data_IF_101802020467
#
_entry.id   IF_101802020467
#
_cell.length_a   1.000
_cell.length_b   1.000
_cell.length_c   1.000
_cell.angle_alpha   90.00
_cell.angle_beta   90.00
_cell.angle_gamma   90.00
#
_symmetry.space_group_name_H-M   'P 1'
#
loop_
_entity.id
_entity.type
_entity.pdbx_description
1 polymer ?
#
# COMPACT_ATOMS: atom_id res chain seq x y z
N UNK A 1 14.41 38.50 8.78
CA UNK A 1 13.25 37.45 9.15
C UNK A 1 14.24 36.31 9.11
N UNK A 2 14.38 35.36 9.61
CA UNK A 2 15.04 33.74 9.05
C UNK A 2 14.57 33.72 8.08
N UNK A 3 15.22 33.10 7.16
CA UNK A 3 14.88 32.27 5.95
C UNK A 3 14.39 31.45 6.19
N UNK A 4 12.66 30.75 5.74
CA UNK A 4 12.28 29.55 6.44
C UNK A 4 13.08 28.33 4.83
N UNK A 5 13.55 27.40 5.55
CA UNK A 5 14.18 26.89 4.16
C UNK A 5 13.24 25.52 3.66
N UNK A 6 12.42 24.65 4.20
CA UNK A 6 11.29 23.71 4.30
C UNK A 6 10.28 24.37 4.37
N UNK A 7 9.59 23.89 3.74
CA UNK A 7 8.23 23.24 3.81
C UNK A 7 7.62 23.01 5.12
N UNK A 8 6.27 23.69 5.48
CA UNK A 8 5.36 23.36 6.05
C UNK A 8 5.17 22.25 6.99
N UNK A 9 5.03 21.43 5.63
CA UNK A 9 4.61 19.96 5.85
C UNK A 9 6.16 18.95 6.60
N UNK A 10 7.38 19.53 6.00
CA UNK A 10 8.23 18.72 6.12
C UNK A 10 9.02 19.63 7.18
N UNK A 11 8.48 20.24 7.91
CA UNK A 11 9.05 21.10 9.04
C UNK A 11 7.97 20.68 10.43
N UNK A 12 6.78 19.72 10.06
CA UNK A 12 5.38 19.71 11.09
C UNK A 12 6.21 18.16 11.73
N UNK A 13 5.51 18.44 13.15
CA UNK A 13 5.97 16.87 13.98
C UNK A 13 4.28 15.88 13.59
N UNK A 14 4.13 15.93 12.55
CA UNK A 14 2.52 15.28 12.21
C UNK A 14 3.03 13.90 11.46
N UNK A 15 4.40 13.73 11.55
CA UNK A 15 4.33 12.22 11.34
C UNK A 15 4.03 10.97 12.68
N UNK A 16 3.61 11.31 13.50
CA UNK A 16 2.82 11.11 14.30
C UNK A 16 4.01 9.47 15.52
N UNK A 17 4.75 9.59 15.11
CA UNK A 17 5.86 8.11 15.52
C UNK A 17 6.44 8.88 17.19
N UNK A 18 6.08 9.67 17.98
CA UNK A 18 5.88 10.34 19.21
C UNK A 18 4.48 10.12 19.84
N UNK A 19 4.14 9.67 18.95
CA UNK A 19 2.38 9.19 19.62
C UNK A 19 2.30 7.78 20.45
N UNK A 20 1.55 8.31 21.90
CA UNK A 20 1.45 6.63 22.77
C UNK A 20 0.90 5.72 22.39
N UNK A 21 0.62 5.81 21.09
CA UNK A 21 -0.11 4.76 20.03
C UNK A 21 1.09 3.41 19.57
N UNK A 22 1.86 4.42 19.59
CA UNK A 22 3.00 3.47 18.99
C UNK A 22 4.27 2.57 19.99
N UNK A 23 3.36 3.26 21.58
CA UNK A 23 4.45 2.33 22.92
C UNK A 23 4.26 0.69 22.80
N UNK A 24 2.97 0.17 22.15
CA UNK A 24 3.34 -1.13 21.99
C UNK A 24 4.31 -2.03 20.52
N UNK A 25 4.43 -0.82 19.57
CA UNK A 25 4.99 -1.25 18.64
C UNK A 25 6.57 -0.93 18.90
N UNK A 26 6.81 0.03 19.88
CA UNK A 26 8.32 -0.05 20.61
C UNK A 26 9.13 -0.90 21.25
N UNK A 27 7.64 -1.24 21.92
CA UNK A 27 7.73 -2.60 22.62
C UNK A 27 8.43 -3.76 22.01
N UNK A 28 7.46 -4.01 20.92
CA UNK A 28 7.63 -5.27 20.24
C UNK A 28 9.60 -5.11 19.98
N UNK A 29 9.70 -3.68 18.96
CA UNK A 29 10.59 -3.48 18.16
C UNK A 29 11.93 -3.74 19.30
N UNK A 30 11.97 -3.47 20.55
CA UNK A 30 12.79 -3.37 21.58
C UNK A 30 12.95 -4.84 22.01
N UNK A 31 12.05 -5.84 21.72
CA UNK A 31 12.36 -7.38 22.69
C UNK A 31 11.22 -8.05 21.68
N UNK A 32 11.64 -8.13 20.73
CA UNK A 32 10.41 -9.01 19.83
C UNK A 32 10.79 -10.84 19.89
N UNK A 33 9.60 -11.04 20.31
CA UNK A 33 9.55 -13.11 20.08
C UNK A 33 10.16 -13.52 19.52
N UNK A 34 10.82 -14.63 20.10
CA UNK A 34 11.55 -15.76 18.62
C UNK A 34 11.15 -17.16 19.82
N UNK A 35 10.88 -18.01 18.81
CA UNK A 35 10.48 -19.04 19.59
C UNK A 35 11.82 -19.93 20.94
N UNK A 36 12.35 -19.66 20.02
CA UNK A 36 13.55 -19.98 21.01
C UNK A 36 14.54 -19.31 21.42
N UNK A 37 15.08 -18.17 20.74
CA UNK A 37 16.25 -17.26 21.10
C UNK A 37 15.13 -16.40 21.63
N UNK A 38 14.47 -16.36 21.89
CA UNK A 38 13.66 -15.26 22.79
C UNK A 38 12.02 -15.27 23.05
N UNK A 39 11.38 -16.70 23.89
CA UNK A 39 10.35 -17.25 24.09
C UNK A 39 9.62 -16.02 24.85
N UNK A 40 10.21 -15.14 25.83
CA UNK A 40 9.38 -14.57 26.59
C UNK A 40 9.53 -12.99 25.92
N UNK A 41 10.27 -12.81 24.62
CA UNK A 41 9.88 -11.90 24.39
C UNK A 41 8.21 -11.29 23.58
N UNK A 42 7.91 -10.15 23.19
CA UNK A 42 6.77 -9.41 22.91
C UNK A 42 6.22 -10.21 21.58
N UNK A 43 4.99 -10.49 21.38
CA UNK A 43 4.63 -11.30 20.02
C UNK A 43 3.70 -10.32 19.58
N UNK A 44 3.96 -10.17 17.98
CA UNK A 44 3.35 -8.88 16.95
C UNK A 44 2.15 -9.37 16.80
N UNK A 45 0.72 -9.11 17.38
CA UNK A 45 -0.26 -9.03 17.08
C UNK A 45 -1.43 -7.92 16.58
N UNK A 46 -0.15 -6.76 16.54
CA UNK A 46 -0.98 -5.57 15.74
C UNK A 46 -0.83 -5.14 14.45
N UNK A 47 0.08 -6.01 13.71
CA UNK A 47 -0.03 -6.02 12.52
C UNK A 47 -0.90 -6.58 11.68
N UNK A 48 -1.20 -6.32 10.85
CA UNK A 48 -2.79 -6.56 9.63
C UNK A 48 -1.87 -7.43 8.72
N UNK A 49 -1.23 -8.53 8.85
CA UNK A 49 -0.37 -9.34 7.19
C UNK A 49 -0.52 -10.39 7.28
N UNK A 50 -1.13 -10.82 5.68
CA UNK A 50 -1.52 -12.33 5.56
C UNK A 50 -0.53 -13.17 5.19
N UNK A 51 0.17 -14.10 6.20
CA UNK A 51 0.86 -14.99 5.82
C UNK A 51 0.50 -16.33 5.28
N UNK A 52 -1.13 -16.72 5.68
CA UNK A 52 -1.77 -18.02 5.65
C UNK A 52 -1.40 -19.29 4.18
N UNK A 53 -1.35 -18.16 3.14
CA UNK A 53 -1.28 -18.50 1.61
C UNK A 53 -0.13 -18.31 0.64
N UNK A 54 0.99 -18.25 1.09
CA UNK A 54 2.27 -17.87 0.59
C UNK A 54 2.85 -19.27 0.15
N UNK A 55 3.11 -20.57 0.77
CA UNK A 55 2.83 -21.91 -0.10
C UNK A 55 1.76 -21.56 -1.45
N UNK A 56 0.59 -21.36 -1.34
CA UNK A 56 0.16 -21.42 -2.79
C UNK A 56 1.14 -20.41 -3.54
N UNK A 57 1.52 -19.41 -3.51
CA UNK A 57 2.03 -18.44 -4.45
C UNK A 57 3.49 -18.88 -4.51
N UNK A 58 4.08 -19.12 -3.83
CA UNK A 58 5.77 -20.06 -3.94
C UNK A 58 5.49 -21.27 -4.86
N UNK A 59 4.57 -22.16 -4.74
CA UNK A 59 4.36 -23.24 -5.59
C UNK A 59 3.65 -22.78 -7.22
N UNK A 60 3.28 -22.01 -7.02
CA UNK A 60 3.02 -21.34 -8.51
C UNK A 60 3.83 -20.37 -8.90
N UNK A 61 4.73 -19.86 -8.13
CA UNK A 61 6.07 -18.76 -9.28
C UNK A 61 6.79 -19.89 -9.08
N UNK A 62 7.16 -21.07 -8.79
CA UNK A 62 8.31 -22.28 -8.86
C UNK A 62 7.25 -23.12 -10.50
N UNK A 63 6.45 -23.29 -10.65
CA UNK A 63 5.45 -24.00 -11.60
C UNK A 63 5.29 -22.96 -12.86
N UNK A 64 5.47 -21.52 -12.98
CA UNK A 64 5.50 -20.61 -13.77
C UNK A 64 6.93 -19.62 -14.21
N UNK A 65 7.83 -20.11 -14.39
CA UNK A 65 9.35 -19.73 -14.63
C UNK A 65 9.40 -18.26 -15.55
N UNK A 66 8.50 -18.62 -16.00
CA UNK A 66 8.37 -17.28 -17.76
C UNK A 66 7.35 -16.13 -16.79
N UNK A 67 6.79 -16.40 -15.81
CA UNK A 67 5.83 -15.25 -15.31
C UNK A 67 7.47 -14.08 -14.83
N UNK A 68 8.32 -13.91 -14.33
CA UNK A 68 9.34 -13.69 -13.67
C UNK A 68 10.39 -13.49 -14.56
N UNK A 69 10.65 -11.91 -14.60
CA UNK A 69 12.45 -11.52 -15.18
C UNK A 69 13.00 -11.60 -14.64
N UNK A 70 13.08 -12.37 -13.43
CA UNK A 70 13.96 -13.08 -12.75
C UNK A 70 14.74 -13.84 -12.74
N UNK A 71 13.88 -14.79 -13.76
CA UNK A 71 14.18 -16.26 -14.12
C UNK A 71 14.77 -16.37 -16.03
N UNK A 72 15.64 -17.10 -16.16
CA UNK A 72 15.85 -17.38 -17.69
C UNK A 72 14.96 -17.46 -18.30
N UNK A 73 13.45 -17.83 -18.18
CA UNK A 73 12.44 -18.05 -19.25
C UNK A 73 11.61 -16.66 -19.66
N UNK A 74 11.75 -15.84 -18.30
CA UNK A 74 11.36 -14.59 -18.23
C UNK A 74 12.06 -13.04 -19.04
N UNK A 75 13.25 -13.52 -18.76
CA UNK A 75 14.71 -12.74 -19.48
C UNK A 75 13.98 -12.25 -20.58
N UNK A 76 13.63 -12.82 -21.66
CA UNK A 76 13.29 -12.30 -23.19
C UNK A 76 12.39 -11.10 -23.09
N UNK A 77 11.46 -11.01 -22.01
CA UNK A 77 10.54 -10.12 -21.42
C UNK A 77 11.17 -8.66 -20.74
N UNK A 78 12.28 -8.39 -20.52
CA UNK A 78 13.27 -7.62 -19.60
C UNK A 78 12.81 -6.46 -20.66
N UNK A 79 13.59 -6.12 -21.58
CA UNK A 79 13.45 -5.20 -22.37
C UNK A 79 11.90 -4.24 -22.75
N UNK A 80 10.93 -5.34 -22.65
CA UNK A 80 9.58 -4.94 -23.28
C UNK A 80 9.24 -4.30 -21.74
N UNK A 81 9.07 -4.27 -20.51
CA UNK A 81 8.79 -4.58 -19.18
C UNK A 81 9.97 -3.07 -18.76
N UNK A 82 10.62 -3.44 -18.76
CA UNK A 82 11.87 -2.11 -17.76
C UNK A 82 12.09 -0.63 -18.58
N UNK A 83 11.27 -0.84 -20.20
CA UNK A 83 10.84 0.92 -20.63
C UNK A 83 9.27 0.86 -20.38
N UNK A 84 8.39 0.12 -20.66
CA UNK A 84 7.06 0.76 -20.25
C UNK A 84 6.95 1.46 -19.00
N UNK A 85 6.50 2.46 -19.40
CA UNK A 85 5.93 3.75 -18.52
C UNK A 85 5.03 4.50 -18.91
N UNK A 86 3.79 3.42 -19.81
CA UNK A 86 2.53 3.98 -19.65
C UNK A 86 1.64 4.03 -18.70
N UNK A 87 1.03 5.42 -18.33
CA UNK A 87 0.38 5.38 -16.56
C UNK A 87 -1.17 4.62 -16.52
N UNK A 88 -1.32 4.17 -17.85
CA UNK A 88 -2.54 3.17 -18.15
C UNK A 88 -2.23 1.70 -17.36
N UNK A 89 -0.86 1.88 -17.26
CA UNK A 89 -0.25 0.16 -17.04
C UNK A 89 -0.49 -1.39 -17.99
N UNK A 90 0.04 -2.23 -17.72
CA UNK A 90 0.05 -3.21 -18.71
C UNK A 90 -1.48 -3.53 -18.98
N UNK A 91 -1.50 -3.86 -20.48
CA UNK A 91 -3.30 -4.40 -20.70
C UNK A 91 -3.92 -5.60 -20.12
N UNK A 92 -2.62 -6.64 -20.19
CA UNK A 92 -3.27 -7.93 -19.66
C UNK A 92 -3.08 -7.53 -17.88
N UNK A 93 -2.23 -6.70 -17.36
CA UNK A 93 -2.49 -6.19 -15.70
C UNK A 93 -3.75 -5.94 -15.28
N UNK A 94 -4.19 -5.05 -16.13
CA UNK A 94 -5.69 -4.19 -16.13
C UNK A 94 -7.04 -5.32 -16.16
N UNK A 95 -6.98 -5.95 -17.32
CA UNK A 95 -7.47 -7.41 -17.46
C UNK A 95 -7.69 -8.53 -16.50
N UNK A 96 -6.06 -9.12 -15.83
CA UNK A 96 -6.11 -9.60 -14.68
C UNK A 96 -6.55 -9.50 -13.44
N UNK A 97 -6.97 -7.43 -13.00
CA UNK A 97 -7.08 -6.99 -11.94
C UNK A 97 -8.74 -7.06 -12.08
N UNK A 98 -9.16 -6.45 -13.14
CA UNK A 98 -10.48 -7.05 -13.18
C UNK A 98 -11.01 -8.01 -12.86
N UNK A 99 -10.68 -9.11 -13.65
CA UNK A 99 -11.09 -10.33 -13.24
C UNK A 99 -11.10 -10.61 -12.45
N UNK A 100 -10.03 -10.39 -11.12
CA UNK A 100 -9.67 -10.72 -9.79
C UNK A 100 -10.72 -10.07 -8.89
N UNK A 101 -11.36 -8.95 -9.38
CA UNK A 101 -12.13 -8.43 -9.02
C UNK A 101 -13.45 -8.78 -8.67
N UNK A 102 -13.59 -9.02 -10.12
CA UNK A 102 -14.98 -10.18 -10.57
C UNK A 102 -15.42 -11.44 -9.30
N UNK A 103 -14.25 -11.94 -9.45
CA UNK A 103 -14.15 -13.50 -9.33
C UNK A 103 -14.40 -12.90 -7.83
N UNK A 104 -13.63 -12.07 -6.95
CA UNK A 104 -13.93 -11.83 -5.30
C UNK A 104 -15.30 -11.01 -5.23
N UNK A 105 -16.06 -10.98 -6.31
CA UNK A 105 -17.92 -10.35 -6.04
C UNK A 105 -18.37 -11.82 -6.35
N UNK A 106 -17.72 -12.89 -6.43
CA UNK A 106 -18.45 -14.22 -7.19
C UNK A 106 -18.92 -14.58 -8.49
N UNK A 107 -18.60 -13.18 -8.74
CA UNK A 107 -18.83 -13.36 -10.67
C UNK A 107 -20.42 -12.36 -10.87
N UNK A 108 -20.79 -11.62 -9.82
CA UNK A 108 -22.14 -10.65 -9.67
C UNK A 108 -22.22 -9.33 -10.54
N UNK A 109 -20.70 -9.12 -10.65
CA UNK A 109 -20.25 -7.72 -11.13
C UNK A 109 -19.26 -7.85 -11.59
N UNK A 110 -19.11 -6.82 -12.83
CA UNK A 110 -18.29 -6.64 -14.31
C UNK A 110 -17.33 -6.01 -13.89
N UNK A 111 -16.11 -5.55 -13.87
CA UNK A 111 -14.96 -4.52 -14.07
C UNK A 111 -14.46 -3.83 -15.46
N UNK A 112 -15.07 -2.92 -15.71
CA UNK A 112 -14.28 -2.11 -17.10
C UNK A 112 -12.95 -2.49 -16.88
N UNK A 113 -11.87 -3.17 -17.35
CA UNK A 113 -10.31 -3.12 -17.44
C UNK A 113 -9.97 -1.39 -17.51
N UNK A 114 -10.62 -0.70 -18.29
CA UNK A 114 -10.23 0.44 -19.06
C UNK A 114 -10.44 1.88 -17.60
N UNK A 115 -11.16 1.33 -16.70
CA UNK A 115 -11.67 1.92 -15.80
C UNK A 115 -11.00 1.48 -14.46
N UNK A 116 -9.73 0.66 -14.69
CA UNK A 116 -8.72 0.63 -13.54
C UNK A 116 -7.24 1.18 -13.89
N UNK A 117 -7.16 2.10 -12.62
CA UNK A 117 -6.34 2.98 -12.35
C UNK A 117 -5.08 2.66 -11.49
N UNK A 118 -3.73 2.20 -11.96
CA UNK A 118 -2.92 1.90 -10.97
C UNK A 118 -2.15 3.13 -9.69
N UNK A 119 -2.07 2.62 -8.76
CA UNK A 119 -1.51 3.41 -8.22
C UNK A 119 -0.50 3.21 -6.93
N UNK A 120 0.20 3.94 -5.65
CA UNK A 120 1.37 3.06 -4.81
C UNK A 120 0.33 2.44 -3.62
N UNK A 121 -0.18 1.19 -4.02
CA UNK A 121 -1.07 1.02 -3.05
C UNK A 121 -2.43 1.23 -2.86
N UNK A 122 -3.51 0.92 -1.76
CA UNK A 122 -4.21 1.45 -1.25
C UNK A 122 -4.16 2.73 -0.66
N UNK A 123 -2.42 3.10 0.02
CA UNK A 123 -2.47 4.14 0.59
C UNK A 123 -2.41 4.91 -0.91
N UNK A 124 -1.57 5.44 -1.71
CA UNK A 124 -1.45 5.89 -3.13
C UNK A 124 -3.12 6.07 -3.42
N UNK A 125 -3.65 5.26 -3.52
CA UNK A 125 -4.83 4.93 -4.19
C UNK A 125 -6.12 6.17 -3.16
N UNK A 126 -5.45 6.01 -2.39
CA UNK A 126 -6.77 6.87 -1.25
C UNK A 126 -6.37 8.55 -1.21
N UNK A 127 -4.82 8.54 -1.20
CA UNK A 127 -4.66 10.18 -1.66
C UNK A 127 -5.31 10.69 -2.71
N UNK A 128 -4.85 10.16 -3.78
CA UNK A 128 -5.02 10.36 -4.93
C UNK A 128 -6.89 10.65 -4.75
N UNK A 129 -7.49 9.54 -4.93
CA UNK A 129 -9.16 10.09 -4.74
C UNK A 129 -9.23 11.23 -3.73
N UNK A 130 -8.42 11.33 -2.69
CA UNK A 130 -8.96 12.81 -2.07
C UNK A 130 -8.61 14.11 -2.75
N UNK A 131 -7.31 13.96 -3.15
CA UNK A 131 -7.34 15.10 -4.30
C UNK A 131 -7.90 15.19 -5.61
N UNK A 132 -8.97 13.95 -6.17
CA UNK A 132 -9.35 14.12 -6.94
C UNK A 132 -10.97 14.78 -6.50
N UNK A 133 -11.80 14.19 -5.52
CA UNK A 133 -13.17 14.99 -5.12
C UNK A 133 -13.17 15.74 -4.27
N UNK A 134 -11.75 16.42 -3.62
CA UNK A 134 -12.18 17.72 -2.90
C UNK A 134 -10.92 18.71 -2.56
N UNK A 135 -10.88 20.00 -2.35
CA UNK A 135 -10.22 21.06 -2.47
C UNK A 135 -9.87 21.36 -0.83
N UNK A 136 -8.75 22.07 -0.65
CA UNK A 136 -7.76 22.13 0.81
C UNK A 136 -9.32 22.65 1.60
N UNK A 137 -9.34 22.24 2.78
CA UNK A 137 -10.52 22.55 3.67
C UNK A 137 -12.07 22.26 3.36
N UNK A 138 -12.09 21.26 2.70
CA UNK A 138 -13.50 20.36 2.11
C UNK A 138 -13.28 18.90 3.13
N UNK A 139 -14.28 18.62 3.62
CA UNK A 139 -14.09 17.57 4.21
C UNK A 139 -14.77 16.31 4.18
N UNK A 140 -13.92 15.02 4.22
CA UNK A 140 -15.00 13.48 4.48
C UNK A 140 -15.42 12.91 6.05
N UNK A 141 -16.46 12.30 5.29
CA UNK A 141 -17.29 11.72 6.45
C UNK A 141 -16.58 10.21 6.68
N UNK A 142 -16.09 9.94 7.66
CA UNK A 142 -15.60 8.09 8.14
C UNK A 142 -16.15 7.91 9.26
N UNK A 143 -16.88 6.67 8.96
CA UNK A 143 -17.40 5.67 10.09
C UNK A 143 -16.83 5.83 10.91
N UNK A 144 -16.81 5.37 12.01
CA UNK A 144 -15.97 5.05 13.48
C UNK A 144 -16.32 3.72 14.05
N UNK A 145 -15.66 2.70 14.23
CA UNK A 145 -13.88 3.42 14.05
C UNK A 145 -13.40 2.45 12.59
N UNK A 146 -12.27 3.74 12.54
CA UNK A 146 -12.04 2.90 11.41
C UNK A 146 -9.87 2.95 11.32
N UNK A 147 -9.48 2.53 9.94
CA UNK A 147 -8.40 2.59 9.66
C UNK A 147 -7.41 3.99 10.52
N UNK A 148 -6.42 3.62 10.98
CA UNK A 148 -5.80 5.17 11.70
C UNK A 148 -5.20 5.91 10.77
N UNK A 149 -4.43 5.19 9.74
CA UNK A 149 -4.11 6.29 8.53
C UNK A 149 -4.98 6.93 7.73
N UNK A 150 -6.09 6.64 7.56
CA UNK A 150 -6.77 7.43 7.59
C UNK A 150 -6.75 9.58 8.14
N UNK A 151 -6.55 8.97 9.36
CA UNK A 151 -5.83 10.22 10.00
C UNK A 151 -4.76 11.20 10.11
N UNK A 152 -3.92 10.28 8.85
CA UNK A 152 -2.60 11.00 9.17
C UNK A 152 -2.74 11.57 8.13
N UNK A 153 -1.12 12.77 7.98
CA UNK A 153 -1.17 13.87 6.79
C UNK A 153 -0.37 13.17 5.53
N UNK A 154 -0.78 11.98 5.48
CA UNK A 154 0.56 11.15 3.99
C UNK A 154 -1.49 11.02 3.66
N UNK A 155 -2.16 10.85 3.97
CA UNK A 155 -4.00 10.73 3.42
C UNK A 155 -4.81 12.23 3.32
N UNK A 156 -4.78 12.94 4.51
CA UNK A 156 -5.32 14.02 4.65
C UNK A 156 -4.88 15.41 3.67
N UNK A 157 -5.63 15.83 3.00
CA UNK A 157 -5.66 16.77 2.06
C UNK A 157 -5.43 18.46 2.66
N UNK A 158 -5.45 18.47 4.09
CA UNK A 158 -5.61 19.62 4.75
C UNK A 158 -4.49 20.05 4.98
N UNK A 159 -3.17 19.75 4.14
CA UNK A 159 -1.79 20.66 3.89
C UNK A 159 -1.33 20.84 2.82
N UNK A 160 -1.74 19.88 1.49
CA UNK A 160 -0.86 19.04 0.85
C UNK A 160 -0.34 20.78 -0.22
N UNK A 161 -0.86 21.91 -0.10
CA UNK A 161 0.07 23.20 -0.63
C UNK A 161 -0.39 24.84 0.44
N UNK A 162 0.67 24.60 1.48
CA UNK A 162 0.71 26.34 1.55
C UNK A 162 2.18 26.30 2.53
#
# INVERSE_FOLDING_TARGET
MPYQLLSKIATSDRHGENSPYFDGWKAYDKNPFHPTLNPDGVIQMGLAENQLCFDLVEEWVRKNPEASICTSDGVPKFKDVAIFQDYHGLPEFRQAVAKLMERARGGKVKYDPDRVVMSGGATGANETIMFCLADPGDAFLVPSPYYPAYGTPLITLEYYIL
#
